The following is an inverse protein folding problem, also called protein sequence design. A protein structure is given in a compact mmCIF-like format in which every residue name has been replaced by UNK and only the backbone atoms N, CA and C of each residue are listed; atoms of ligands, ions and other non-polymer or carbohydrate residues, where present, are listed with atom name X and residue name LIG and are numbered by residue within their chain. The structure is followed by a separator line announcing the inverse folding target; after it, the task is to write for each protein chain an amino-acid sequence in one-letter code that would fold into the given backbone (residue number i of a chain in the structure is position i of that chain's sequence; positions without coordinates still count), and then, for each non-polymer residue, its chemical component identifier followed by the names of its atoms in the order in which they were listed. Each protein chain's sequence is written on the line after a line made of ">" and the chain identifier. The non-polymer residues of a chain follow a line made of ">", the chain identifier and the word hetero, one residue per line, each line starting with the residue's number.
data_IF_221962725049
#
_entry.id   IF_221962725049
#
_cell.length_a   1.000
_cell.length_b   1.000
_cell.length_c   1.000
_cell.angle_alpha   90.00
_cell.angle_beta   90.00
_cell.angle_gamma   90.00
#
_symmetry.space_group_name_H-M   'P 1'
#
loop_
_entity.id
_entity.type
_entity.pdbx_description
1 polymer ?
#
# COMPACT_ATOMS: atom_id res chain seq x y z
N UNK A 1 -57.72 19.34 21.56
CA UNK A 1 -56.56 19.87 22.52
C UNK A 1 -56.03 19.00 23.69
N UNK A 2 -54.53 18.55 23.36
CA UNK A 2 -53.73 18.09 22.29
C UNK A 2 -53.16 17.21 22.66
N UNK A 3 -52.89 16.44 21.48
CA UNK A 3 -52.03 15.05 20.62
C UNK A 3 -50.85 15.67 20.73
N UNK A 4 -49.89 16.17 21.72
CA UNK A 4 -48.56 16.92 21.67
C UNK A 4 -47.44 16.49 22.23
N UNK A 5 -47.83 15.22 22.79
CA UNK A 5 -46.58 14.60 23.41
C UNK A 5 -46.04 13.36 22.89
N UNK A 6 -46.35 12.68 21.76
CA UNK A 6 -45.91 11.76 21.60
C UNK A 6 -44.74 11.80 20.24
N UNK A 7 -44.46 12.60 19.90
CA UNK A 7 -43.38 12.68 19.02
C UNK A 7 -41.75 13.20 19.33
N UNK A 8 -41.77 13.12 20.96
CA UNK A 8 -40.20 13.33 21.15
C UNK A 8 -38.92 11.72 20.72
N UNK A 9 -39.77 10.77 21.51
CA UNK A 9 -39.22 9.51 21.11
C UNK A 9 -38.39 9.06 20.04
N UNK A 10 -39.08 9.67 18.68
CA UNK A 10 -38.15 9.51 17.60
C UNK A 10 -37.14 10.22 16.49
N UNK A 11 -36.56 11.39 17.53
CA UNK A 11 -35.79 11.90 17.75
C UNK A 11 -34.67 11.03 17.88
N UNK A 12 -34.19 10.47 18.55
CA UNK A 12 -32.93 10.01 18.90
C UNK A 12 -32.30 8.44 18.10
N UNK A 13 -33.19 8.32 17.31
CA UNK A 13 -32.57 6.72 17.00
C UNK A 13 -31.91 6.74 15.41
N UNK A 14 -31.67 8.07 14.85
CA UNK A 14 -31.23 8.61 13.77
C UNK A 14 -29.48 8.71 14.32
N UNK A 15 -28.83 8.95 15.57
CA UNK A 15 -27.52 8.66 15.87
C UNK A 15 -27.16 7.65 15.74
N UNK A 16 -27.11 6.09 15.54
CA UNK A 16 -26.63 5.03 15.89
C UNK A 16 -25.73 4.29 14.34
N UNK A 17 -25.59 5.36 13.54
CA UNK A 17 -25.07 5.37 12.55
C UNK A 17 -23.09 5.68 12.49
N UNK A 18 -22.74 5.06 13.76
CA UNK A 18 -21.10 5.06 14.38
C UNK A 18 -20.50 4.99 12.90
N UNK A 19 -19.35 5.75 12.89
CA UNK A 19 -18.33 5.91 11.48
C UNK A 19 -17.87 4.35 11.23
N UNK A 20 -18.53 3.55 10.35
CA UNK A 20 -17.46 2.14 10.00
C UNK A 20 -16.16 2.24 10.68
N UNK A 21 -15.48 1.16 10.14
CA UNK A 21 -14.34 0.74 10.72
C UNK A 21 -13.28 1.80 9.79
N UNK A 22 -12.99 2.77 10.35
CA UNK A 22 -11.81 3.58 9.46
C UNK A 22 -10.53 2.70 9.21
N UNK A 23 -10.35 2.19 8.11
CA UNK A 23 -9.04 1.46 7.90
C UNK A 23 -7.81 1.91 7.81
N UNK A 24 -7.74 2.89 9.05
CA UNK A 24 -6.60 3.31 9.47
C UNK A 24 -4.23 2.51 9.44
N UNK A 25 -3.96 3.05 8.72
CA UNK A 25 -2.85 2.78 8.31
C UNK A 25 -3.15 1.82 6.91
N UNK A 26 -1.79 2.21 6.04
CA UNK A 26 -1.94 1.26 5.13
C UNK A 26 -1.12 0.08 5.23
N UNK A 27 -1.74 -1.17 5.14
CA UNK A 27 -0.92 -2.17 4.79
C UNK A 27 -0.69 -3.07 3.74
N UNK A 28 0.41 -3.39 3.55
CA UNK A 28 0.76 -4.25 2.31
C UNK A 28 0.22 -6.03 1.96
N UNK A 29 -1.11 -5.95 1.16
CA UNK A 29 -1.84 -6.97 1.07
C UNK A 29 -1.70 -7.89 0.07
N UNK A 30 -0.49 -7.18 -0.42
CA UNK A 30 0.11 -8.04 -2.26
C UNK A 30 1.24 -7.60 -2.38
N UNK A 31 2.03 -8.06 -2.90
CA UNK A 31 3.03 -7.51 -3.28
C UNK A 31 3.55 -8.65 -4.69
N UNK A 32 4.16 -8.22 -5.76
CA UNK A 32 4.33 -8.35 -6.95
C UNK A 32 6.49 -7.65 -7.03
N UNK A 33 7.64 -8.40 -6.87
CA UNK A 33 7.59 -10.09 -6.30
C UNK A 33 7.32 -9.95 -5.15
N UNK A 34 6.69 -11.67 -4.55
CA UNK A 34 5.91 -11.99 -3.76
C UNK A 34 7.27 -11.63 -2.45
N UNK A 35 7.05 -11.57 -1.08
CA UNK A 35 7.63 -12.06 -0.38
C UNK A 35 8.53 -13.26 -0.35
N UNK A 36 9.90 -13.53 -0.61
CA UNK A 36 10.62 -14.48 -0.73
C UNK A 36 10.38 -15.34 -1.60
N UNK A 37 9.85 -14.27 -2.82
CA UNK A 37 9.83 -15.12 -4.17
C UNK A 37 10.78 -15.05 -5.42
N UNK A 38 10.84 -15.92 -6.22
CA UNK A 38 11.94 -15.66 -7.14
C UNK A 38 11.03 -15.33 -8.41
N UNK A 39 12.15 -14.84 -9.32
CA UNK A 39 11.71 -13.91 -10.71
C UNK A 39 12.82 -14.11 -11.24
N UNK A 40 12.88 -13.90 -12.86
CA UNK A 40 13.33 -14.36 -13.52
C UNK A 40 13.96 -13.16 -13.80
N UNK A 41 15.84 -12.78 -13.99
CA UNK A 41 16.53 -11.65 -14.57
C UNK A 41 15.75 -11.15 -15.52
N UNK A 42 16.18 -9.52 -15.91
CA UNK A 42 15.86 -8.97 -16.97
C UNK A 42 14.56 -7.45 -16.18
N UNK A 43 13.49 -7.34 -17.38
CA UNK A 43 12.49 -6.54 -16.86
C UNK A 43 11.93 -6.96 -16.14
N UNK A 44 12.16 -6.26 -14.44
CA UNK A 44 10.74 -7.04 -13.76
C UNK A 44 10.07 -5.51 -13.12
N UNK A 45 8.81 -5.81 -12.90
CA UNK A 45 8.09 -5.38 -12.79
C UNK A 45 7.45 -5.52 -11.21
N UNK A 46 7.34 -4.19 -10.26
CA UNK A 46 7.10 -4.02 -9.46
C UNK A 46 5.86 -3.47 -9.00
N UNK A 47 4.99 -4.24 -8.11
CA UNK A 47 3.84 -3.69 -7.69
C UNK A 47 3.40 -4.22 -6.45
N UNK A 48 3.13 -3.22 -5.77
CA UNK A 48 2.50 -3.36 -4.23
C UNK A 48 1.30 -2.69 -4.12
N UNK A 49 0.17 -3.38 -3.75
CA UNK A 49 -0.97 -3.29 -3.35
C UNK A 49 -0.98 -2.84 -1.28
N UNK A 50 -1.69 -1.64 -1.29
CA UNK A 50 -2.55 -1.51 -0.16
C UNK A 50 -4.19 -1.94 0.11
N UNK A 51 -4.35 -2.10 1.53
CA UNK A 51 -5.56 -2.12 2.26
C UNK A 51 -6.20 -0.65 2.05
N UNK A 52 -5.46 0.05 1.77
CA UNK A 52 -6.19 1.87 1.96
C UNK A 52 -5.50 2.72 0.42
N UNK A 53 -6.52 3.76 0.01
CA UNK A 53 -5.69 4.57 -0.50
C UNK A 53 -4.29 5.05 -0.38
N UNK A 54 -3.47 5.27 -1.38
CA UNK A 54 -2.30 6.27 -0.69
C UNK A 54 -1.90 7.32 -1.96
N UNK A 55 -1.17 8.30 -0.97
CA UNK A 55 -0.39 9.65 -1.91
C UNK A 55 0.82 9.08 -2.60
N UNK A 56 0.77 8.54 -4.10
CA UNK A 56 1.80 8.36 -4.91
C UNK A 56 3.09 9.27 -4.73
N UNK A 57 3.12 10.75 -4.60
CA UNK A 57 4.10 11.83 -4.77
C UNK A 57 4.93 11.93 -3.16
N UNK A 58 3.86 11.12 -2.19
CA UNK A 58 5.14 11.05 -0.91
C UNK A 58 4.93 9.47 -0.64
N UNK A 59 5.07 8.67 -1.08
CA UNK A 59 4.88 7.71 -1.08
C UNK A 59 6.46 7.02 -2.03
N UNK A 60 7.23 5.80 -1.49
CA UNK A 60 8.80 5.71 -2.00
C UNK A 60 8.91 3.89 -1.87
N UNK A 61 9.32 3.58 -3.02
CA UNK A 61 9.99 2.50 -3.79
C UNK A 61 11.77 2.28 -3.14
N UNK A 62 11.98 2.22 -2.92
CA UNK A 62 14.03 1.62 -2.79
C UNK A 62 14.12 0.26 -2.56
N UNK A 63 14.95 -0.06 -3.97
CA UNK A 63 16.01 -1.38 -4.06
C UNK A 63 17.35 -1.50 -3.04
N UNK A 64 17.24 -2.49 -2.53
CA UNK A 64 18.06 -2.85 -2.35
C UNK A 64 18.83 -3.88 -3.27
N UNK A 65 20.09 -3.63 -3.54
CA UNK A 65 20.70 -4.75 -4.03
C UNK A 65 21.45 -5.79 -3.71
N UNK A 66 22.32 -6.89 -4.23
CA UNK A 66 23.07 -7.99 -3.59
C UNK A 66 24.37 -7.37 -3.16
N UNK A 67 25.13 -6.55 -3.72
CA UNK A 67 25.78 -5.20 -3.39
C UNK A 67 25.46 -4.35 -2.28
N UNK A 68 24.37 -4.59 -1.16
CA UNK A 68 23.76 -3.57 -0.68
C UNK A 68 23.77 -1.65 -1.04
N UNK A 69 24.42 -1.87 -2.07
CA UNK A 69 23.46 -0.68 -2.71
C UNK A 69 22.24 -0.61 -2.49
N UNK A 70 21.83 1.22 -2.62
CA UNK A 70 20.44 1.39 -2.32
C UNK A 70 20.16 2.27 -3.67
N UNK A 71 19.05 2.33 -4.23
CA UNK A 71 18.38 3.17 -5.40
C UNK A 71 16.94 3.41 -5.19
N UNK A 72 16.36 4.63 -5.38
CA UNK A 72 14.88 5.11 -5.26
C UNK A 72 14.50 4.65 -6.15
N UNK A 73 13.38 3.88 -6.89
CA UNK A 73 12.78 3.56 -7.72
C UNK A 73 11.64 4.60 -8.15
N UNK A 74 12.04 4.97 -9.34
CA UNK A 74 10.55 6.46 -10.36
C UNK A 74 9.52 5.54 -9.87
N UNK A 75 8.08 6.16 -9.50
CA UNK A 75 6.90 5.31 -9.30
C UNK A 75 6.28 5.80 -10.35
N UNK A 76 5.35 5.21 -10.66
CA UNK A 76 4.40 5.13 -12.03
C UNK A 76 3.35 5.95 -11.39
N UNK A 77 2.92 7.29 -11.69
CA UNK A 77 2.23 8.07 -11.45
C UNK A 77 0.64 7.92 -11.66
N UNK A 78 0.27 6.72 -12.42
CA UNK A 78 -0.98 6.21 -12.68
C UNK A 78 -1.28 5.10 -12.61
N UNK A 79 -1.18 4.05 -11.42
CA UNK A 79 -1.15 3.40 -11.21
C UNK A 79 -2.61 3.23 -10.26
N UNK A 80 -3.24 2.26 -9.64
CA UNK A 80 -4.38 2.35 -8.90
C UNK A 80 -4.15 3.19 -7.62
N UNK A 81 -5.13 3.70 -7.10
CA UNK A 81 -5.19 4.05 -5.74
C UNK A 81 -4.56 3.72 -4.52
N UNK A 82 -5.03 2.52 -4.46
CA UNK A 82 -3.91 1.61 -3.09
C UNK A 82 -2.97 1.00 -3.95
N UNK A 83 -2.12 1.02 -5.04
CA UNK A 83 -1.30 0.17 -5.70
C UNK A 83 -0.13 1.19 -5.89
N UNK A 84 1.60 1.06 -5.29
CA UNK A 84 2.75 1.56 -6.05
C UNK A 84 3.21 0.47 -6.57
N UNK A 85 3.35 1.10 -7.77
CA UNK A 85 4.33 0.57 -9.20
C UNK A 85 5.33 1.29 -9.50
N UNK A 86 6.57 0.44 -9.78
CA UNK A 86 7.53 0.63 -10.55
C UNK A 86 8.08 -0.31 -11.55
N UNK A 87 9.31 -0.56 -12.24
CA UNK A 87 9.54 -1.37 -13.18
C UNK A 87 11.45 -0.81 -12.82
N UNK A 88 12.22 -1.99 -12.94
CA UNK A 88 13.94 -2.44 -12.91
C UNK A 88 14.22 -2.98 -14.07
N UNK A 89 15.47 -3.27 -14.29
CA UNK A 89 16.15 -4.17 -14.74
C UNK A 89 17.41 -4.54 -13.48
N UNK A 90 16.95 -6.35 -13.63
CA UNK A 90 17.84 -7.01 -12.84
C UNK A 90 18.04 -8.04 -13.02
N UNK A 91 19.44 -8.13 -12.41
CA UNK A 91 20.67 -9.24 -13.04
C UNK A 91 20.22 -10.37 -11.45
N UNK A 92 20.79 -11.49 -11.77
CA UNK A 92 20.91 -12.66 -10.54
C UNK A 92 21.67 -11.97 -9.29
N UNK A 93 20.86 -12.35 -8.15
CA UNK A 93 21.16 -11.98 -6.46
C UNK A 93 19.66 -12.07 -6.14
N UNK A 94 20.37 -11.49 -4.46
CA UNK A 94 19.13 -11.42 -3.91
C UNK A 94 19.19 -9.72 -3.64
N UNK A 95 17.71 -9.47 -3.63
CA UNK A 95 17.40 -8.22 -3.62
C UNK A 95 16.13 -8.26 -2.45
N UNK A 96 15.70 -6.45 -2.22
CA UNK A 96 15.08 -6.30 -0.87
C UNK A 96 14.07 -4.87 -2.00
N UNK A 97 13.21 -4.75 -2.02
CA UNK A 97 12.31 -3.73 -1.86
C UNK A 97 11.88 -2.96 -0.61
N UNK A 98 12.43 -1.64 -0.09
CA UNK A 98 11.75 -1.08 1.17
C UNK A 98 10.87 -0.63 0.58
N UNK A 99 10.07 -0.23 1.07
CA UNK A 99 8.78 0.94 0.90
C UNK A 99 8.21 1.15 1.96
N UNK A 100 7.62 2.86 1.51
CA UNK A 100 7.05 3.60 2.35
C UNK A 100 5.91 4.38 1.72
N UNK A 101 4.73 4.06 2.39
CA UNK A 101 3.81 4.66 2.03
C UNK A 101 3.14 5.58 2.92
N UNK A 102 2.70 6.92 2.55
CA UNK A 102 1.59 7.91 2.83
C UNK A 102 -0.03 6.92 2.61
N UNK A 103 -0.86 6.83 3.93
CA UNK A 103 -2.22 6.19 3.67
C UNK A 103 -2.79 7.56 3.70
N UNK A 104 -3.94 7.73 2.78
CA UNK A 104 -4.72 8.66 3.08
C UNK A 104 -5.76 9.54 4.23
N UNK A 105 -5.19 8.69 5.24
CA UNK A 105 -5.50 8.96 6.56
C UNK A 105 -4.58 10.03 7.56
N UNK A 106 -3.39 10.14 6.51
CA UNK A 106 -2.39 10.82 7.48
C UNK A 106 -1.09 10.30 7.77
N UNK A 107 -0.76 8.64 7.94
CA UNK A 107 -0.24 8.04 8.40
C UNK A 107 0.98 7.39 7.15
N UNK A 108 2.23 7.32 7.93
CA UNK A 108 3.15 7.16 7.21
C UNK A 108 2.99 5.01 7.53
N UNK A 109 3.38 4.16 6.67
CA UNK A 109 3.86 3.14 6.84
C UNK A 109 5.03 2.46 6.05
N UNK A 110 5.75 1.34 7.05
CA UNK A 110 6.83 0.93 5.80
C UNK A 110 6.87 -0.56 6.05
N UNK A 111 7.90 -1.42 5.32
CA UNK A 111 8.36 -2.63 5.47
C UNK A 111 9.34 -2.94 4.21
N UNK A 112 9.60 -4.10 4.02
CA UNK A 112 10.17 -4.87 3.12
C UNK A 112 9.61 -5.85 2.68
N UNK A 113 10.49 -6.42 1.21
CA UNK A 113 9.64 -7.47 0.63
C UNK A 113 11.49 -7.62 0.06
N UNK A 114 11.78 -8.89 1.04
CA UNK A 114 12.89 -9.15 -0.14
C UNK A 114 12.32 -10.50 -1.37
N UNK A 115 13.10 -10.66 -2.09
CA UNK A 115 12.71 -12.09 -3.24
C UNK A 115 14.24 -12.09 -4.20
N UNK A 116 14.56 -12.99 -4.48
CA UNK A 116 15.53 -13.81 -5.29
C UNK A 116 15.46 -13.34 -6.93
N UNK A 117 16.08 -12.84 -7.27
CA UNK A 117 16.47 -12.84 -9.40
C UNK A 117 17.28 -14.40 -9.26
N UNK A 118 17.15 -15.28 -10.30
CA UNK A 118 17.74 -16.53 -10.91
C UNK A 118 17.16 -16.65 -11.97
N UNK A 119 18.09 -17.46 -12.73
CA UNK A 119 17.93 -18.34 -13.87
C UNK A 119 16.99 -19.63 -13.23
N UNK A 120 15.90 -19.88 -13.81
CA UNK A 120 15.70 -20.75 -13.23
C UNK A 120 16.31 -22.25 -13.66
#
# INVERSE_FOLDING_TARGET
>A
MPLRRMCAALIVAAFLVGPGPALAHAILVASQPRISGTVAPGPVSIEFRFNSRIDHARSRLSLVRPDHSQSVLPIVPDSAEDVLAASTELSPGAYTIKWQVLAVDGHITRGDVPFMVSDH
#
